data_IF_863029122036
#
_entry.id   IF_863029122036
#
_cell.length_a   1.000
_cell.length_b   1.000
_cell.length_c   1.000
_cell.angle_alpha   90.00
_cell.angle_beta   90.00
_cell.angle_gamma   90.00
#
_symmetry.space_group_name_H-M   'P 1'
#
loop_
_entity.id
_entity.type
_entity.pdbx_description
1 polymer ?
#
# COMPACT_ATOMS: atom_id res chain seq x y z
N UNK A 1 -8.37 19.19 16.59
CA UNK A 1 -9.47 19.40 16.68
C UNK A 1 -10.47 18.39 16.40
N UNK A 2 -11.61 18.60 17.34
CA UNK A 2 -12.33 17.62 16.87
C UNK A 2 -13.90 17.91 16.15
N UNK A 3 -14.36 17.32 15.12
CA UNK A 3 -15.27 17.37 14.08
C UNK A 3 -15.92 15.96 13.90
N UNK A 4 -17.39 16.26 13.48
CA UNK A 4 -18.54 15.59 13.07
C UNK A 4 -19.09 15.29 11.88
N UNK A 5 -19.38 16.24 11.71
CA UNK A 5 -20.28 16.60 10.42
C UNK A 5 -19.67 17.82 9.61
N UNK A 6 -19.43 17.62 8.36
CA UNK A 6 -18.66 18.36 7.41
C UNK A 6 -17.29 18.19 6.93
N UNK A 7 -16.96 19.15 5.75
CA UNK A 7 -15.38 19.07 5.22
C UNK A 7 -14.54 20.27 6.28
N UNK A 8 -13.63 19.35 5.88
CA UNK A 8 -12.19 20.11 7.09
C UNK A 8 -10.81 20.45 6.07
N UNK A 9 -10.93 21.79 5.90
CA UNK A 9 -9.54 21.87 4.59
C UNK A 9 -8.57 22.75 5.46
N UNK A 10 -7.36 22.04 5.97
CA UNK A 10 -6.48 22.96 6.94
C UNK A 10 -5.60 23.28 5.95
N UNK A 11 -4.96 24.51 5.59
CA UNK A 11 -3.78 25.48 4.69
C UNK A 11 -3.01 25.94 6.22
N UNK A 12 -1.90 26.11 5.32
CA UNK A 12 -0.99 26.67 6.41
C UNK A 12 -0.01 27.96 5.82
N UNK A 13 0.32 28.76 6.49
CA UNK A 13 1.14 29.78 6.11
C UNK A 13 2.04 30.09 7.01
N UNK A 14 3.03 31.67 7.33
CA UNK A 14 4.35 31.81 7.48
C UNK A 14 3.81 32.43 9.21
N UNK A 15 3.06 33.24 9.30
CA UNK A 15 2.02 33.53 10.32
C UNK A 15 1.46 33.06 11.59
N UNK A 16 2.29 33.34 12.68
CA UNK A 16 2.34 32.66 14.25
C UNK A 16 0.68 33.34 14.68
N UNK A 17 -0.20 32.86 13.57
CA UNK A 17 -1.64 32.84 14.02
C UNK A 17 -2.66 31.95 13.68
N UNK A 18 -4.01 31.75 13.87
CA UNK A 18 -4.77 30.54 13.23
C UNK A 18 -5.99 31.45 13.14
N UNK A 19 -6.78 31.58 12.35
CA UNK A 19 -7.68 31.98 11.20
C UNK A 19 -8.84 30.71 11.24
N UNK A 20 -9.95 30.84 11.81
CA UNK A 20 -10.55 29.76 11.66
C UNK A 20 -12.11 30.54 10.85
N UNK A 21 -12.72 30.07 9.71
CA UNK A 21 -13.33 29.88 8.89
C UNK A 21 -14.76 28.45 9.08
N UNK A 22 -15.33 29.06 9.29
CA UNK A 22 -16.83 27.81 9.57
C UNK A 22 -17.80 28.34 8.62
N UNK A 23 -17.95 27.13 7.98
CA UNK A 23 -19.70 27.30 7.15
C UNK A 23 -20.80 26.64 8.18
N UNK A 24 -21.82 26.62 8.88
CA UNK A 24 -22.71 26.52 9.17
C UNK A 24 -24.26 26.23 8.33
N UNK A 25 -24.63 24.58 7.86
CA UNK A 25 -25.23 24.86 7.26
C UNK A 25 -26.49 23.65 7.94
N UNK A 26 -27.78 24.14 8.21
CA UNK A 26 -28.96 23.38 8.43
C UNK A 26 -30.28 23.26 7.19
N UNK A 27 -30.94 22.38 7.54
CA UNK A 27 -32.31 22.01 6.68
C UNK A 27 -33.00 21.51 7.71
N UNK A 28 -34.70 21.96 7.50
CA UNK A 28 -35.30 21.13 8.28
C UNK A 28 -36.89 22.04 7.41
N UNK A 29 -37.80 21.27 7.70
CA UNK A 29 -39.01 21.51 7.13
C UNK A 29 -39.22 22.95 7.23
N UNK A 30 -39.06 23.68 8.31
CA UNK A 30 -39.08 25.17 7.81
C UNK A 30 -38.11 26.15 8.32
N UNK A 31 -38.19 27.05 7.86
CA UNK A 31 -36.91 28.28 7.94
C UNK A 31 -36.67 28.67 9.27
N UNK A 32 -37.53 28.56 10.29
CA UNK A 32 -37.38 28.85 11.62
C UNK A 32 -36.82 28.23 12.36
N UNK A 33 -36.92 26.47 11.97
CA UNK A 33 -36.54 25.43 12.41
C UNK A 33 -35.44 25.44 12.36
N UNK A 34 -34.79 25.49 11.28
CA UNK A 34 -33.51 25.49 10.48
C UNK A 34 -32.59 26.85 11.17
N UNK A 35 -32.98 27.60 11.41
CA UNK A 35 -32.68 28.72 11.97
C UNK A 35 -32.61 28.42 13.82
N UNK A 36 -33.14 27.90 13.89
CA UNK A 36 -33.15 27.36 15.50
C UNK A 36 -31.55 26.22 15.74
N UNK A 37 -31.63 25.66 15.03
CA UNK A 37 -30.75 24.46 14.82
C UNK A 37 -29.28 25.03 14.81
N UNK A 38 -29.43 25.99 13.79
CA UNK A 38 -27.74 26.47 13.67
C UNK A 38 -27.66 27.62 14.49
N UNK A 39 -28.36 27.81 15.96
CA UNK A 39 -28.16 28.91 17.06
C UNK A 39 -28.13 27.94 17.87
N UNK A 40 -28.38 26.57 17.86
CA UNK A 40 -27.52 25.87 18.72
C UNK A 40 -26.34 25.06 18.46
N UNK A 41 -25.50 25.16 17.47
CA UNK A 41 -24.64 24.76 17.06
C UNK A 41 -23.52 25.33 17.21
N UNK A 42 -22.93 24.99 18.31
CA UNK A 42 -21.73 25.94 18.99
C UNK A 42 -20.07 25.43 18.41
N UNK A 43 -19.30 26.71 18.24
CA UNK A 43 -18.10 26.47 17.79
C UNK A 43 -17.05 27.06 18.62
N UNK A 44 -16.44 26.01 19.69
CA UNK A 44 -16.14 26.64 20.86
C UNK A 44 -13.98 26.36 20.22
N UNK A 45 -13.31 27.55 20.76
CA UNK A 45 -12.20 27.96 19.73
C UNK A 45 -11.56 27.98 21.53
N UNK A 46 -10.33 27.19 22.10
CA UNK A 46 -10.09 27.29 23.00
C UNK A 46 -8.03 27.99 23.07
N UNK A 47 -7.80 28.14 23.48
CA UNK A 47 -6.41 28.91 23.23
C UNK A 47 -5.48 28.69 24.58
N UNK A 48 -4.65 27.82 24.30
CA UNK A 48 -3.97 27.74 25.73
C UNK A 48 -1.91 27.86 25.43
N UNK A 49 -1.36 27.33 26.41
CA UNK A 49 0.09 27.65 26.30
C UNK A 49 0.78 26.42 25.38
N UNK A 50 0.06 25.60 24.92
CA UNK A 50 0.07 24.11 24.51
C UNK A 50 -0.08 24.37 22.30
N UNK A 51 -1.23 25.12 22.07
CA UNK A 51 -1.73 25.63 21.35
C UNK A 51 -2.83 25.63 21.20
N UNK A 52 -3.87 25.94 19.47
CA UNK A 52 -5.54 26.08 19.09
C UNK A 52 -6.38 24.86 19.19
N UNK A 53 -7.53 24.76 19.94
CA UNK A 53 -8.01 23.77 20.16
C UNK A 53 -9.42 24.46 19.29
N UNK A 54 -9.75 23.67 18.27
CA UNK A 54 -10.97 23.79 17.32
C UNK A 54 -11.69 22.44 18.00
N UNK A 55 -13.21 22.76 18.63
CA UNK A 55 -14.12 21.65 18.94
C UNK A 55 -15.68 22.51 18.54
N UNK A 56 -16.45 21.20 17.95
CA UNK A 56 -17.95 21.85 17.46
C UNK A 56 -18.68 20.78 18.38
N UNK A 57 -19.48 21.56 19.31
CA UNK A 57 -20.09 20.84 19.78
C UNK A 57 -21.99 20.39 19.06
N UNK A 58 -22.26 19.74 18.89
CA UNK A 58 -23.87 19.72 18.33
C UNK A 58 -24.67 19.83 18.95
N UNK A 59 -26.10 20.55 18.87
CA UNK A 59 -27.26 20.09 19.75
C UNK A 59 -27.70 18.42 19.78
N UNK A 60 -28.08 18.22 20.66
CA UNK A 60 -29.06 17.06 21.54
C UNK A 60 -30.12 16.86 20.23
N UNK A 61 -30.62 16.09 19.43
CA UNK A 61 -31.44 15.68 18.69
C UNK A 61 -32.67 14.48 19.22
N UNK A 62 -33.20 15.17 19.79
CA UNK A 62 -34.64 14.06 20.74
C UNK A 62 -34.87 13.07 19.06
N UNK A 63 -35.35 12.15 19.70
CA UNK A 63 -35.81 10.73 19.08
C UNK A 63 -37.05 11.39 18.81
N UNK A 64 -38.21 12.32 17.84
CA UNK A 64 -38.90 12.95 17.27
C UNK A 64 -38.72 13.98 16.05
N UNK A 65 -37.24 14.67 15.54
CA UNK A 65 -37.41 15.68 14.45
C UNK A 65 -36.60 14.51 13.46
N UNK A 66 -37.67 13.82 12.45
CA UNK A 66 -37.63 13.15 11.26
C UNK A 66 -37.10 14.22 10.43
N UNK A 67 -36.76 14.47 9.27
CA UNK A 67 -36.21 15.35 8.65
C UNK A 67 -35.39 16.74 9.08
N UNK A 68 -34.76 16.47 9.76
CA UNK A 68 -33.22 17.20 9.89
C UNK A 68 -31.56 17.04 9.38
N UNK A 69 -31.09 17.69 8.99
CA UNK A 69 -29.59 17.65 8.51
C UNK A 69 -29.22 18.93 8.55
N UNK A 70 -27.71 18.93 9.51
CA UNK A 70 -26.75 19.93 9.24
C UNK A 70 -25.42 19.42 8.88
N UNK A 71 -24.44 20.51 8.52
CA UNK A 71 -23.17 20.18 8.56
C UNK A 71 -22.10 21.73 8.74
N UNK A 72 -21.15 21.26 9.39
CA UNK A 72 -20.41 22.91 9.73
C UNK A 72 -19.56 22.28 8.90
N UNK A 73 -18.84 23.16 8.03
CA UNK A 73 -17.78 23.08 7.17
C UNK A 73 -16.91 23.82 7.58
N UNK A 74 -15.52 23.51 7.71
CA UNK A 74 -14.07 24.36 8.16
C UNK A 74 -13.22 24.74 6.98
N UNK A 75 -12.90 25.92 7.39
CA UNK A 75 -11.24 26.23 6.23
C UNK A 75 -10.79 26.88 7.53
N UNK A 76 -9.34 26.27 7.44
CA UNK A 76 -8.53 26.79 8.94
C UNK A 76 -7.24 26.82 8.26
N UNK A 77 -6.85 28.39 8.38
CA UNK A 77 -5.09 28.36 7.98
C UNK A 77 -4.71 28.90 9.76
N UNK A 78 -3.16 27.96 9.67
CA UNK A 78 -2.72 27.85 10.66
C UNK A 78 -1.03 28.32 10.37
N UNK A 79 0.01 28.39 11.36
CA UNK A 79 1.54 28.41 10.89
C UNK A 79 1.68 26.87 10.48
N UNK A 80 2.86 27.14 9.99
CA UNK A 80 3.32 25.71 8.55
C UNK A 80 3.67 25.11 9.63
N UNK A 81 4.64 25.73 10.70
CA UNK A 81 5.82 24.95 11.62
C UNK A 81 4.70 24.29 12.97
N UNK A 82 3.56 24.85 13.14
CA UNK A 82 2.76 24.45 14.02
C UNK A 82 2.50 22.47 13.66
N UNK A 83 2.32 21.89 14.99
CA UNK A 83 1.79 20.50 14.84
C UNK A 83 0.41 20.04 14.34
N UNK A 84 -0.09 19.19 13.16
CA UNK A 84 -1.69 19.24 13.53
C UNK A 84 -2.07 17.94 14.02
N UNK A 85 -3.30 18.00 14.82
CA UNK A 85 -4.07 17.12 14.95
C UNK A 85 -5.63 17.17 14.61
N UNK A 86 -6.02 16.69 13.79
CA UNK A 86 -7.85 17.02 13.04
C UNK A 86 -8.12 15.19 13.83
N UNK A 87 -9.33 15.21 14.19
CA UNK A 87 -10.24 14.41 14.20
C UNK A 87 -12.08 14.29 13.51
N UNK A 88 -12.19 14.22 12.73
CA UNK A 88 -13.38 14.34 12.14
C UNK A 88 -14.54 12.63 11.65
N UNK A 89 -15.60 13.11 11.85
CA UNK A 89 -16.15 11.87 12.11
C UNK A 89 -16.74 11.49 10.16
N UNK A 90 -18.04 12.67 9.54
CA UNK A 90 -17.78 12.41 8.04
C UNK A 90 -17.98 14.12 8.04
N UNK A 91 -17.16 13.58 6.29
CA UNK A 91 -16.65 14.70 5.40
C UNK A 91 -15.51 14.43 5.04
N UNK A 92 -15.12 15.24 4.20
CA UNK A 92 -13.45 15.59 3.26
C UNK A 92 -12.59 15.86 3.95
N UNK A 93 -11.62 15.42 4.40
CA UNK A 93 -10.46 16.00 5.29
C UNK A 93 -9.34 16.50 4.03
N UNK A 94 -9.03 17.65 4.04
CA UNK A 94 -7.71 18.26 3.31
C UNK A 94 -6.82 19.02 3.81
N UNK A 95 -5.81 18.50 3.78
CA UNK A 95 -4.33 19.09 4.65
C UNK A 95 -3.28 19.73 3.45
N UNK A 96 -2.71 20.67 3.59
CA UNK A 96 -2.03 20.71 2.81
C UNK A 96 -0.73 21.67 3.47
N UNK A 97 0.54 21.38 2.92
CA UNK A 97 1.62 22.84 3.09
C UNK A 97 2.28 22.91 4.74
N UNK A 98 1.91 21.78 5.31
CA UNK A 98 2.52 21.44 6.74
C UNK A 98 3.71 21.17 6.61
N UNK A 99 4.81 22.36 7.52
CA UNK A 99 6.00 21.59 7.76
C UNK A 99 6.49 21.11 9.04
N UNK A 100 5.16 21.04 9.92
CA UNK A 100 5.75 20.32 11.33
C UNK A 100 5.08 18.45 10.78
N UNK A 101 4.57 17.77 12.23
CA UNK A 101 3.80 16.41 11.83
C UNK A 101 2.27 16.93 11.73
N UNK A 102 1.91 15.72 11.26
CA UNK A 102 0.52 15.53 11.36
C UNK A 102 -0.42 14.32 11.67
N UNK A 103 -1.45 14.63 12.75
CA UNK A 103 -2.21 13.29 13.04
C UNK A 103 -3.63 13.72 12.33
N UNK A 104 -3.82 13.08 11.63
CA UNK A 104 -5.37 13.01 10.84
C UNK A 104 -6.09 11.56 11.26
N UNK A 105 -7.22 11.71 11.84
CA UNK A 105 -8.27 10.70 12.18
C UNK A 105 -9.48 11.16 11.71
N UNK A 106 -10.16 10.36 10.56
CA UNK A 106 -11.02 10.61 9.63
C UNK A 106 -12.31 9.02 9.88
N UNK A 107 -13.10 9.16 9.83
CA UNK A 107 -14.21 7.93 10.02
C UNK A 107 -14.79 7.74 8.92
N UNK A 108 -15.68 8.72 7.92
CA UNK A 108 -16.16 9.07 7.07
C UNK A 108 -15.74 10.00 6.04
N UNK A 109 -15.86 10.00 4.63
CA UNK A 109 -14.98 10.68 3.54
C UNK A 109 -13.93 10.22 2.83
N UNK A 110 -13.58 11.51 1.74
CA UNK A 110 -12.36 11.52 0.96
C UNK A 110 -11.03 11.92 2.28
N UNK A 111 -9.98 11.39 2.46
CA UNK A 111 -8.64 11.97 2.71
C UNK A 111 -7.48 12.37 1.84
N UNK A 112 -7.13 13.61 1.99
CA UNK A 112 -6.25 14.20 0.78
C UNK A 112 -5.09 14.69 1.69
N UNK A 113 -3.97 14.52 1.88
CA UNK A 113 -2.68 14.99 2.88
C UNK A 113 -1.82 15.60 1.58
N UNK A 114 -1.19 16.65 1.50
CA UNK A 114 -0.18 17.03 0.23
C UNK A 114 0.62 17.61 0.98
N UNK A 115 2.27 17.67 1.06
CA UNK A 115 3.16 18.95 1.47
C UNK A 115 3.82 18.69 2.53
N UNK A 116 4.21 17.37 3.17
CA UNK A 116 3.51 17.49 4.83
C UNK A 116 5.38 17.45 5.09
N UNK A 117 6.16 18.27 5.54
CA UNK A 117 7.68 17.77 5.81
C UNK A 117 8.13 16.51 6.82
N UNK A 118 7.14 16.64 8.15
CA UNK A 118 7.41 15.98 9.27
C UNK A 118 6.60 14.82 9.27
N UNK A 119 6.57 13.68 10.16
CA UNK A 119 5.85 12.36 9.95
C UNK A 119 4.50 12.42 10.29
N UNK A 120 3.78 11.86 9.05
CA UNK A 120 2.18 11.76 9.24
C UNK A 120 1.81 11.01 9.77
N UNK A 121 0.41 10.66 10.52
CA UNK A 121 -0.06 9.75 10.77
C UNK A 121 -1.69 9.96 10.07
N UNK A 122 -2.17 8.71 9.12
CA UNK A 122 -3.19 9.01 8.62
C UNK A 122 -4.18 7.49 9.16
N UNK A 123 -5.19 8.07 10.05
CA UNK A 123 -6.35 7.12 9.89
C UNK A 123 -7.48 7.67 9.30
N UNK A 124 -8.36 6.35 7.95
CA UNK A 124 -9.41 6.84 7.82
C UNK A 124 -10.65 5.10 8.13
N UNK A 125 -11.40 5.07 8.11
CA UNK A 125 -12.27 3.96 8.12
C UNK A 125 -12.99 3.56 6.71
N UNK A 126 -13.48 4.94 5.87
CA UNK A 126 -14.70 4.77 4.79
C UNK A 126 -13.85 5.79 3.87
N UNK A 127 -13.87 5.78 2.71
CA UNK A 127 -12.92 6.54 1.51
C UNK A 127 -11.65 6.09 1.16
N UNK A 128 -11.80 6.64 -0.12
CA UNK A 128 -10.09 7.21 -0.83
C UNK A 128 -9.62 7.90 0.46
N UNK A 129 -8.15 7.45 0.19
CA UNK A 129 -6.63 8.60 1.03
C UNK A 129 -5.58 9.10 -0.14
N UNK A 130 -6.03 9.92 -0.27
CA UNK A 130 -4.67 10.50 -1.24
C UNK A 130 -3.43 10.93 -0.48
N UNK A 131 -2.72 10.95 -0.85
CA UNK A 131 -1.07 11.33 -0.20
C UNK A 131 -0.18 11.99 -0.81
N UNK A 132 0.87 12.45 -1.33
CA UNK A 132 1.58 13.04 -1.79
C UNK A 132 2.68 13.80 -1.06
N UNK A 133 3.76 14.01 -1.30
CA UNK A 133 4.89 14.79 -1.22
C UNK A 133 5.13 14.51 0.47
N UNK A 134 5.44 13.65 1.33
CA UNK A 134 5.51 13.44 2.41
C UNK A 134 7.29 13.58 3.17
N UNK A 135 7.56 14.39 3.98
CA UNK A 135 9.43 14.57 4.20
C UNK A 135 9.48 13.53 5.10
N UNK A 136 8.67 13.33 5.83
CA UNK A 136 9.04 12.36 7.52
C UNK A 136 8.21 10.98 6.64
N UNK A 137 8.12 10.34 8.08
CA UNK A 137 7.65 8.75 7.71
C UNK A 137 5.97 8.95 7.73
N UNK A 138 5.77 7.57 6.99
CA UNK A 138 4.44 7.90 6.87
C UNK A 138 3.41 6.44 6.95
N UNK A 139 2.25 7.21 8.00
CA UNK A 139 1.43 6.14 8.29
C UNK A 139 -0.32 5.90 8.23
N UNK A 140 -0.20 4.79 7.13
CA UNK A 140 -1.70 4.81 6.93
C UNK A 140 -1.98 3.49 7.76
N UNK A 141 -3.58 3.80 8.46
CA UNK A 141 -4.55 3.08 8.20
C UNK A 141 -6.12 3.35 7.81
N UNK A 142 -6.49 2.15 6.75
CA UNK A 142 -7.67 2.53 6.30
C UNK A 142 -8.40 0.87 6.39
N UNK A 143 -9.96 1.12 6.70
CA UNK A 143 -10.55 -0.26 6.39
C UNK A 143 -10.89 -0.46 5.30
N UNK A 144 -11.77 0.75 4.45
CA UNK A 144 -12.18 0.78 2.95
C UNK A 144 -12.01 1.82 2.11
N UNK A 145 -11.47 1.40 0.94
CA UNK A 145 -11.01 2.26 -0.34
C UNK A 145 -10.31 2.56 -0.85
N UNK A 146 -9.97 3.03 -1.60
CA UNK A 146 -8.80 3.37 -2.39
C UNK A 146 -7.71 3.82 -1.49
N UNK A 147 -6.08 3.47 -1.80
CA UNK A 147 -4.92 4.23 -0.87
C UNK A 147 -4.11 5.07 -2.36
N UNK A 148 -4.22 5.95 -2.40
CA UNK A 148 -3.08 6.88 -3.47
C UNK A 148 -2.09 7.37 -2.40
N UNK A 149 -0.64 6.82 -2.40
CA UNK A 149 0.87 7.65 -2.36
C UNK A 149 1.49 7.79 -3.28
N UNK A 150 2.01 8.83 -3.14
CA UNK A 150 3.45 9.44 -4.42
C UNK A 150 4.16 10.64 -3.56
N UNK A 151 5.21 9.43 -3.34
CA UNK A 151 6.29 10.87 -3.16
C UNK A 151 6.34 10.69 -1.60
N UNK A 152 7.32 9.92 -1.25
CA UNK A 152 7.05 9.83 0.55
C UNK A 152 9.29 9.25 0.75
N UNK A 153 9.61 10.58 1.62
CA UNK A 153 10.94 10.45 1.68
C UNK A 153 10.90 9.69 2.70
N UNK A 154 10.34 9.53 3.90
CA UNK A 154 10.81 8.87 4.94
C UNK A 154 10.21 7.33 4.60
N UNK A 155 10.30 5.97 5.77
CA UNK A 155 9.64 5.37 6.30
C UNK A 155 7.68 4.84 5.57
N UNK A 156 7.88 4.30 4.97
CA UNK A 156 6.04 3.58 4.55
C UNK A 156 5.98 2.55 5.30
N UNK A 157 4.68 3.12 5.97
CA UNK A 157 3.75 1.67 7.09
C UNK A 157 1.96 1.95 5.93
N UNK A 158 1.65 1.33 5.12
CA UNK A 158 0.49 0.98 4.83
C UNK A 158 -0.39 -0.37 5.51
N UNK A 159 -1.69 -0.07 6.17
CA UNK A 159 -2.31 -1.12 6.68
C UNK A 159 -4.37 -0.91 5.80
N UNK A 160 -4.30 -1.45 4.75
CA UNK A 160 -5.77 -1.97 4.21
C UNK A 160 -6.35 -2.95 4.33
N UNK A 161 -8.03 -3.00 4.90
CA UNK A 161 -8.88 -4.22 4.30
C UNK A 161 -9.33 -4.28 3.00
N UNK A 162 -9.98 -3.46 2.24
CA UNK A 162 -10.74 -3.43 1.52
C UNK A 162 -10.10 -2.17 0.28
N UNK A 163 -9.74 -1.89 -0.88
CA UNK A 163 -9.51 -1.47 -1.92
C UNK A 163 -7.87 -1.55 -2.71
N UNK A 164 -7.89 -0.81 -3.52
CA UNK A 164 -6.59 -1.15 -3.97
C UNK A 164 -5.46 -0.03 -2.92
N UNK A 165 -4.62 -0.34 -3.52
CA UNK A 165 -3.54 0.29 -3.03
C UNK A 165 -2.31 0.91 -4.00
N UNK A 166 -2.00 1.97 -4.39
CA UNK A 166 -0.97 2.38 -5.17
C UNK A 166 -0.64 3.32 -4.68
N UNK A 167 1.01 3.12 -4.92
CA UNK A 167 2.29 3.51 -4.17
C UNK A 167 3.70 3.95 -5.57
N UNK A 168 3.86 5.48 -5.14
CA UNK A 168 4.56 5.88 -6.03
C UNK A 168 6.13 6.27 -5.29
N UNK A 169 7.18 6.22 -5.90
CA UNK A 169 8.03 6.65 -5.03
C UNK A 169 8.26 7.07 -4.16
N UNK A 170 8.73 5.53 -3.39
CA UNK A 170 8.75 5.84 -1.54
C UNK A 170 10.63 5.45 -1.93
N UNK A 171 11.20 5.96 -0.72
CA UNK A 171 12.63 6.17 -0.88
C UNK A 171 13.15 5.46 -0.45
N UNK A 172 12.49 5.24 1.25
CA UNK A 172 12.69 4.65 2.17
C UNK A 172 12.23 3.16 2.68
N UNK A 173 12.44 2.52 3.32
CA UNK A 173 11.96 1.24 3.70
C UNK A 173 10.25 1.28 3.68
N UNK A 174 9.59 0.15 3.19
CA UNK A 174 8.13 0.08 2.99
C UNK A 174 7.37 -1.25 3.71
N UNK A 175 6.25 -0.78 4.30
CA UNK A 175 5.25 -1.90 4.68
C UNK A 175 3.98 -1.65 4.08
N UNK A 176 3.60 -2.40 3.78
CA UNK A 176 2.33 -2.65 3.04
C UNK A 176 1.74 -4.32 3.54
N UNK A 177 0.12 -3.76 3.98
CA UNK A 177 -0.09 -5.13 4.42
C UNK A 177 -1.88 -4.97 3.42
N UNK A 178 -2.07 -5.84 2.92
CA UNK A 178 -3.79 -5.49 2.37
C UNK A 178 -4.67 -6.72 2.49
N UNK A 179 -5.78 -6.50 2.54
CA UNK A 179 -6.72 -7.74 3.31
C UNK A 179 -7.03 -8.15 1.76
N UNK A 180 -7.49 -7.22 0.55
CA UNK A 180 -8.25 -7.29 -0.64
C UNK A 180 -8.23 -6.25 -1.40
N UNK A 181 -7.04 -6.01 -2.65
CA UNK A 181 -7.64 -5.25 -3.84
C UNK A 181 -5.61 -5.42 -4.22
N UNK A 182 -5.89 -4.53 -5.51
CA UNK A 182 -4.70 -4.48 -6.47
C UNK A 182 -3.72 -3.90 -5.52
N UNK A 183 -2.38 -4.60 -5.37
CA UNK A 183 -1.26 -3.65 -4.76
C UNK A 183 -0.36 -3.43 -5.89
N UNK A 184 0.03 -1.71 -6.24
CA UNK A 184 0.92 -1.61 -7.41
C UNK A 184 1.59 -0.54 -6.98
N UNK A 185 2.93 -0.92 -6.95
CA UNK A 185 4.48 -0.34 -6.19
C UNK A 185 5.18 0.01 -7.57
N UNK A 186 5.41 0.86 -7.61
CA UNK A 186 6.47 1.88 -8.62
C UNK A 186 7.33 2.86 -8.30
N UNK A 187 8.46 2.32 -8.32
CA UNK A 187 10.07 3.63 -7.94
C UNK A 187 10.36 3.58 -6.64
N UNK A 188 10.15 2.48 -6.31
CA UNK A 188 10.73 2.15 -4.61
C UNK A 188 12.61 2.22 -4.52
N UNK A 189 12.88 2.33 -3.03
CA UNK A 189 14.11 2.70 -3.39
C UNK A 189 14.96 1.96 -2.27
N UNK A 190 13.82 2.02 -1.41
CA UNK A 190 13.77 0.47 0.12
C UNK A 190 13.30 -0.29 0.30
N UNK A 191 14.06 -1.16 1.11
CA UNK A 191 13.80 -2.54 1.19
C UNK A 191 11.82 -2.13 1.22
N UNK A 192 11.34 -3.79 0.87
CA UNK A 192 9.92 -3.17 0.36
C UNK A 192 9.15 -4.71 1.09
N UNK A 193 8.30 -4.73 2.01
CA UNK A 193 7.62 -6.07 2.54
C UNK A 193 6.57 -5.73 1.45
N UNK A 194 5.43 -7.05 1.12
CA UNK A 194 4.04 -6.89 0.93
C UNK A 194 3.29 -7.78 1.29
N UNK A 195 2.50 -7.77 2.08
CA UNK A 195 1.82 -8.98 2.41
C UNK A 195 -0.10 -8.60 2.33
N UNK A 196 -0.05 -9.19 1.01
CA UNK A 196 -1.74 -9.19 0.81
C UNK A 196 -2.26 -10.38 0.47
N UNK A 197 -3.77 -10.37 0.25
CA UNK A 197 -5.00 -11.68 0.41
C UNK A 197 -5.37 -12.17 -0.36
N UNK A 198 -5.97 -11.27 -0.84
CA UNK A 198 -6.24 -10.85 -2.39
C UNK A 198 -6.20 -9.88 -3.38
N UNK A 199 -6.49 -10.45 -4.64
CA UNK A 199 -6.15 -9.42 -5.74
C UNK A 199 -4.61 -9.64 -6.67
N UNK A 200 -3.99 -8.90 -7.50
CA UNK A 200 -3.07 -8.94 -7.97
C UNK A 200 -1.83 -7.87 -7.16
N UNK A 201 -0.94 -8.32 -6.81
CA UNK A 201 0.84 -7.85 -6.53
C UNK A 201 1.65 -7.16 -7.85
N UNK A 202 1.62 -5.79 -7.67
CA UNK A 202 2.59 -6.14 -9.13
C UNK A 202 3.13 -4.56 -8.17
N UNK A 203 4.56 -5.11 -8.56
CA UNK A 203 5.98 -4.43 -8.39
C UNK A 203 6.92 -3.95 -9.08
N UNK A 204 7.14 -2.69 -9.83
CA UNK A 204 7.74 -2.16 -11.13
C UNK A 204 8.92 -0.77 -10.34
N UNK A 205 10.09 -1.49 -10.76
CA UNK A 205 11.68 -1.08 -10.10
C UNK A 205 11.19 -0.56 -8.64
N UNK A 206 12.22 -1.53 -7.93
CA UNK A 206 12.54 -1.32 -6.76
C UNK A 206 14.04 -1.55 -6.52
N UNK A 207 15.12 0.01 -5.98
CA UNK A 207 16.18 0.00 -5.72
C UNK A 207 16.59 -0.78 -4.51
N UNK A 208 16.00 -2.18 -3.84
CA UNK A 208 16.29 -2.55 -2.68
C UNK A 208 15.68 -4.41 -2.81
N UNK A 209 15.75 -4.75 -1.62
CA UNK A 209 15.49 -5.95 -1.59
C UNK A 209 13.96 -6.34 -1.32
N UNK A 210 12.90 -7.07 -2.08
CA UNK A 210 11.24 -7.43 -2.17
C UNK A 210 11.39 -8.35 -1.00
N UNK A 211 10.24 -8.78 -0.32
CA UNK A 211 9.36 -9.88 0.04
C UNK A 211 8.26 -9.68 -0.29
N UNK A 212 7.72 -10.76 -0.79
CA UNK A 212 6.17 -10.79 -0.99
C UNK A 212 5.16 -11.74 -0.40
N UNK A 213 4.08 -12.12 0.46
CA UNK A 213 3.52 -12.71 1.00
C UNK A 213 2.32 -12.54 0.92
N UNK A 214 1.88 -13.52 -0.53
CA UNK A 214 0.32 -13.62 -1.43
C UNK A 214 -0.20 -14.54 -1.03
N UNK A 215 -1.89 -14.70 -0.79
CA UNK A 215 -2.46 -15.93 -0.81
C UNK A 215 -3.52 -16.50 -1.97
N UNK A 216 -3.78 -15.28 -2.41
CA UNK A 216 -5.19 -15.62 -3.84
C UNK A 216 -5.08 -14.82 -4.97
N UNK A 217 -4.32 -15.31 -5.84
CA UNK A 217 -4.32 -13.84 -6.93
C UNK A 217 -2.24 -14.05 -7.94
N UNK A 218 -1.98 -13.11 -8.40
CA UNK A 218 -0.78 -12.88 -9.29
C UNK A 218 0.10 -11.96 -8.35
N UNK A 219 1.46 -12.65 -8.35
CA UNK A 219 2.61 -11.88 -7.79
C UNK A 219 3.03 -11.34 -9.42
N UNK A 220 3.44 -10.08 -9.41
CA UNK A 220 4.44 -9.62 -10.76
C UNK A 220 5.52 -8.67 -9.85
N UNK A 221 7.27 -9.06 -9.97
CA UNK A 221 7.74 -8.42 -9.49
C UNK A 221 8.78 -8.08 -10.44
N UNK A 222 9.23 -7.04 -11.50
CA UNK A 222 10.28 -6.57 -12.01
C UNK A 222 11.10 -5.37 -11.62
N UNK A 223 12.02 -5.33 -12.59
CA UNK A 223 13.33 -5.04 -12.22
C UNK A 223 13.77 -4.03 -10.66
N UNK A 224 13.95 -5.38 -10.15
CA UNK A 224 14.59 -5.40 -8.47
C UNK A 224 16.08 -5.57 -8.31
N UNK A 225 16.14 -4.07 -8.13
CA UNK A 225 18.04 -4.47 -7.76
C UNK A 225 18.50 -5.49 -6.76
N UNK A 226 17.56 -5.19 -5.51
CA UNK A 226 18.57 -6.32 -4.36
C UNK A 226 17.80 -7.94 -5.04
N UNK A 227 17.89 -8.55 -3.92
CA UNK A 227 17.24 -10.23 -3.73
C UNK A 227 15.74 -9.87 -3.88
N UNK A 228 15.14 -10.82 -4.29
CA UNK A 228 13.21 -10.89 -4.15
C UNK A 228 13.08 -12.64 -3.40
N UNK A 229 12.13 -12.36 -2.43
CA UNK A 229 11.26 -13.51 -1.55
C UNK A 229 9.99 -13.50 -1.90
N UNK A 230 10.11 -14.40 -2.70
CA UNK A 230 8.11 -14.21 -3.48
C UNK A 230 7.83 -15.27 -3.10
N UNK A 231 6.52 -15.43 -2.11
CA UNK A 231 5.71 -16.84 -1.54
C UNK A 231 4.20 -16.35 -2.19
N UNK A 232 3.62 -17.03 -2.87
CA UNK A 232 2.17 -17.06 -3.84
C UNK A 232 1.54 -18.44 -3.15
N UNK A 233 0.65 -18.12 -3.43
CA UNK A 233 -0.59 -19.56 -3.34
C UNK A 233 -1.35 -19.00 -4.52
N UNK A 234 -2.04 -20.20 -5.12
CA UNK A 234 -3.73 -20.03 -5.91
C UNK A 234 -3.28 -18.60 -6.82
N UNK A 235 -2.39 -18.43 -7.85
CA UNK A 235 -1.99 -17.72 -8.84
C UNK A 235 -0.22 -17.76 -9.36
N UNK A 236 -0.50 -17.00 -10.42
CA UNK A 236 1.16 -17.10 -11.06
C UNK A 236 1.94 -15.94 -10.21
N UNK A 237 3.34 -16.79 -10.27
CA UNK A 237 4.48 -15.55 -9.62
C UNK A 237 5.55 -15.47 -10.77
N UNK A 238 5.30 -14.42 -11.10
CA UNK A 238 6.30 -13.42 -12.35
C UNK A 238 7.53 -12.43 -12.53
N UNK A 239 8.87 -13.17 -12.07
CA UNK A 239 9.84 -12.23 -11.96
C UNK A 239 10.70 -11.58 -13.26
N UNK A 240 11.21 -11.09 -13.10
CA UNK A 240 12.21 -10.37 -14.15
C UNK A 240 13.23 -9.64 -13.78
N UNK A 241 14.31 -9.14 -14.27
CA UNK A 241 15.46 -8.41 -14.10
C UNK A 241 15.65 -8.19 -12.61
N UNK A 242 16.04 -9.24 -11.97
CA UNK A 242 16.44 -9.39 -10.17
C UNK A 242 17.79 -9.57 -10.03
N UNK A 243 18.34 -8.20 -9.31
CA UNK A 243 19.71 -8.40 -8.59
C UNK A 243 20.48 -9.19 -8.43
N UNK A 244 19.47 -9.39 -7.12
CA UNK A 244 20.18 -10.26 -6.13
C UNK A 244 19.95 -11.68 -6.16
N UNK A 245 19.97 -12.21 -4.92
CA UNK A 245 18.85 -13.82 -4.81
C UNK A 245 17.70 -13.38 -5.05
N UNK A 246 16.86 -14.84 -5.72
CA UNK A 246 15.52 -14.63 -5.76
C UNK A 246 14.96 -16.42 -5.17
N UNK A 247 14.39 -16.15 -4.12
CA UNK A 247 13.76 -17.30 -3.79
C UNK A 247 12.39 -16.97 -4.00
N UNK A 248 11.66 -18.32 -4.41
CA UNK A 248 10.38 -18.39 -5.11
C UNK A 248 9.30 -19.80 -4.52
N UNK A 249 8.41 -19.43 -3.34
CA UNK A 249 8.07 -20.52 -3.02
C UNK A 249 5.87 -20.69 -3.71
N UNK A 250 5.95 -20.99 -4.23
CA UNK A 250 4.42 -21.20 -4.89
C UNK A 250 3.97 -22.65 -4.85
N UNK A 251 2.42 -21.95 -4.52
CA UNK A 251 1.50 -23.64 -4.44
C UNK A 251 0.75 -22.80 -5.24
N UNK A 252 0.23 -24.07 -6.23
CA UNK A 252 -1.08 -23.84 -7.54
C UNK A 252 -0.94 -22.52 -8.50
N UNK A 253 -0.06 -22.87 -9.18
CA UNK A 253 0.69 -21.93 -9.81
C UNK A 253 1.69 -21.69 -10.55
N UNK A 254 1.96 -21.18 -12.24
CA UNK A 254 2.99 -21.22 -13.13
C UNK A 254 4.07 -20.23 -12.17
N UNK A 255 5.18 -20.97 -12.06
CA UNK A 255 6.34 -19.93 -11.65
C UNK A 255 7.16 -19.52 -12.89
N UNK A 256 7.19 -18.17 -13.28
CA UNK A 256 7.64 -17.99 -14.69
C UNK A 256 8.76 -16.51 -14.20
N UNK A 257 10.08 -16.92 -14.51
CA UNK A 257 11.29 -16.33 -14.27
C UNK A 257 12.31 -15.53 -15.67
N UNK A 258 12.80 -14.38 -15.92
CA UNK A 258 13.47 -13.81 -16.11
C UNK A 258 14.47 -13.38 -16.28
N UNK A 259 15.98 -13.59 -16.34
CA UNK A 259 17.07 -12.27 -15.80
C UNK A 259 16.83 -12.49 -14.47
N UNK A 260 17.91 -13.44 -13.77
CA UNK A 260 18.49 -13.70 -11.80
C UNK A 260 19.51 -13.38 -12.34
N UNK A 261 20.27 -12.24 -11.44
CA UNK A 261 21.84 -12.00 -11.22
C UNK A 261 22.66 -12.32 -10.41
N UNK A 262 21.88 -13.20 -9.68
CA UNK A 262 21.80 -13.79 -7.94
C UNK A 262 21.53 -15.54 -8.20
N UNK A 263 21.79 -16.39 -6.98
CA UNK A 263 21.15 -17.93 -6.96
C UNK A 263 19.77 -17.43 -6.86
N UNK A 264 19.31 -18.76 -7.41
CA UNK A 264 17.63 -18.90 -7.75
C UNK A 264 17.27 -19.92 -7.11
N UNK A 265 16.26 -20.18 -5.95
CA UNK A 265 15.50 -21.04 -5.30
C UNK A 265 14.36 -21.23 -6.05
N UNK A 266 13.73 -21.87 -6.70
CA UNK A 266 12.03 -22.25 -6.48
C UNK A 266 11.45 -23.23 -6.22
N UNK A 267 10.57 -23.34 -5.11
CA UNK A 267 9.46 -24.38 -4.87
C UNK A 267 8.16 -24.42 -5.19
N UNK A 268 7.86 -25.43 -6.23
CA UNK A 268 6.49 -24.96 -6.55
C UNK A 268 5.92 -26.53 -6.31
N UNK A 269 4.37 -26.50 -5.41
CA UNK A 269 3.45 -27.93 -6.00
C UNK A 269 2.97 -28.10 -7.33
N UNK A 270 2.22 -27.32 -7.92
CA UNK A 270 1.66 -27.50 -9.00
C UNK A 270 2.07 -26.16 -9.78
N UNK A 271 1.61 -26.22 -11.46
CA UNK A 271 1.81 -25.51 -12.47
C UNK A 271 3.34 -25.53 -12.96
N UNK A 272 3.71 -25.01 -14.50
CA UNK A 272 4.87 -24.91 -14.98
C UNK A 272 5.77 -24.42 -14.17
N UNK A 273 7.20 -24.67 -14.04
CA UNK A 273 8.32 -23.94 -13.80
C UNK A 273 9.13 -23.38 -15.24
N UNK A 274 8.98 -21.92 -15.72
CA UNK A 274 9.67 -21.47 -16.48
C UNK A 274 11.04 -20.35 -16.08
N UNK A 275 12.28 -20.44 -16.34
CA UNK A 275 12.97 -20.27 -16.00
C UNK A 275 14.25 -19.60 -17.05
N UNK A 276 14.77 -18.49 -17.11
CA UNK A 276 15.61 -17.86 -18.58
C UNK A 276 16.41 -17.02 -18.48
N UNK A 277 17.54 -17.63 -18.34
CA UNK A 277 18.65 -16.14 -18.19
C UNK A 277 18.93 -16.21 -16.76
N UNK A 278 19.54 -17.19 -16.10
CA UNK A 278 20.15 -17.04 -14.69
C UNK A 278 21.33 -17.39 -14.37
N UNK A 279 21.48 -16.05 -13.56
CA UNK A 279 23.50 -16.06 -13.61
C UNK A 279 24.19 -16.33 -12.51
N UNK A 280 23.38 -17.58 -11.75
CA UNK A 280 24.17 -17.88 -10.56
C UNK A 280 23.20 -19.39 -10.34
N UNK A 281 23.33 -19.86 -9.33
CA UNK A 281 23.05 -21.40 -9.15
C UNK A 281 21.45 -21.74 -8.97
N UNK A 282 21.14 -22.81 -9.75
CA UNK A 282 19.44 -23.12 -9.95
C UNK A 282 19.10 -24.05 -9.02
N UNK A 283 18.24 -23.76 -7.96
CA UNK A 283 17.71 -25.18 -7.32
C UNK A 283 16.41 -25.08 -7.35
N UNK A 284 15.74 -26.04 -8.47
CA UNK A 284 14.29 -26.37 -8.87
C UNK A 284 13.90 -27.17 -8.27
N UNK A 285 12.92 -26.97 -6.95
CA UNK A 285 11.73 -28.39 -6.42
C UNK A 285 10.08 -28.07 -7.26
N UNK A 286 10.18 -29.33 -7.96
CA UNK A 286 8.34 -28.68 -8.51
C UNK A 286 7.93 -30.37 -8.17
N UNK A 287 6.46 -30.41 -7.31
CA UNK A 287 5.87 -31.59 -7.68
C UNK A 287 5.17 -31.93 -8.56
N UNK A 288 4.29 -30.86 -9.39
CA UNK A 288 3.70 -31.21 -10.47
C UNK A 288 3.51 -30.48 -11.73
N UNK A 289 3.97 -30.22 -12.82
CA UNK A 289 4.14 -29.70 -13.96
C UNK A 289 5.43 -29.49 -14.51
N UNK A 290 5.41 -28.94 -15.97
CA UNK A 290 6.49 -29.08 -16.46
C UNK A 290 7.64 -28.02 -16.09
N UNK A 291 8.92 -28.44 -16.15
CA UNK A 291 10.00 -27.76 -15.87
C UNK A 291 11.22 -27.52 -16.71
N UNK A 292 11.35 -26.16 -17.00
CA UNK A 292 11.61 -25.59 -18.59
C UNK A 292 13.11 -24.24 -18.24
N UNK A 293 14.12 -24.97 -18.28
CA UNK A 293 15.20 -23.87 -17.87
C UNK A 293 15.60 -23.70 -18.79
N UNK A 294 15.99 -22.35 -19.18
CA UNK A 294 17.35 -21.88 -20.50
C UNK A 294 18.48 -20.81 -19.84
N UNK A 295 19.64 -21.04 -20.54
CA UNK A 295 20.49 -19.92 -20.03
C UNK A 295 21.11 -19.61 -18.74
N UNK A 296 21.55 -20.86 -17.92
CA UNK A 296 22.31 -20.77 -16.87
C UNK A 296 23.21 -20.63 -16.72
N UNK A 297 24.01 -20.03 -15.84
CA UNK A 297 25.59 -19.84 -15.48
C UNK A 297 26.18 -20.03 -14.29
N UNK A 298 25.30 -21.34 -13.71
CA UNK A 298 25.82 -21.75 -12.85
C UNK A 298 25.20 -23.36 -12.62
N UNK A 299 25.63 -23.89 -11.23
CA UNK A 299 25.06 -25.26 -10.79
C UNK A 299 23.68 -25.27 -10.97
N UNK A 300 22.71 -26.22 -11.39
CA UNK A 300 21.77 -26.51 -11.84
C UNK A 300 21.48 -28.02 -10.71
N UNK A 301 20.18 -27.70 -9.85
CA UNK A 301 19.74 -29.02 -9.28
C UNK A 301 18.35 -29.05 -9.77
N UNK A 302 17.69 -29.72 -10.24
CA UNK A 302 16.03 -29.83 -10.40
C UNK A 302 15.53 -31.00 -10.35
N UNK A 303 14.74 -30.73 -9.23
CA UNK A 303 13.80 -32.33 -8.38
C UNK A 303 12.16 -32.45 -8.49
N UNK A 304 12.03 -33.30 -9.56
CA UNK A 304 10.73 -33.25 -9.74
C UNK A 304 9.95 -34.52 -9.33
N UNK A 305 8.58 -34.44 -9.60
CA UNK A 305 7.55 -35.50 -9.89
C UNK A 305 7.12 -35.86 -10.59
N UNK A 306 6.27 -35.18 -10.85
CA UNK A 306 5.54 -35.39 -12.07
C UNK A 306 5.65 -34.17 -13.38
N UNK A 307 6.07 -34.76 -14.63
CA UNK A 307 6.08 -33.30 -15.53
C UNK A 307 7.63 -33.71 -16.59
N UNK A 308 7.32 -32.97 -17.76
CA UNK A 308 8.81 -32.77 -18.28
C UNK A 308 9.89 -31.86 -17.62
N UNK A 309 11.06 -32.73 -18.15
CA UNK A 309 12.35 -31.45 -17.42
C UNK A 309 12.60 -31.07 -18.91
N UNK A 310 12.48 -29.51 -19.54
CA UNK A 310 13.93 -29.32 -20.15
C UNK A 310 14.48 -28.41 -19.99
N UNK A 311 16.01 -28.53 -20.10
CA UNK A 311 17.50 -27.90 -19.66
C UNK A 311 17.99 -27.56 -20.80
N UNK A 312 18.25 -26.42 -21.51
CA UNK A 312 18.93 -26.14 -22.53
C UNK A 312 20.36 -25.14 -21.97
N UNK A 313 21.10 -24.98 -22.76
CA UNK A 313 22.09 -24.04 -22.62
C UNK A 313 22.74 -23.76 -21.45
N UNK A 314 23.09 -25.03 -20.43
CA UNK A 314 23.79 -25.07 -18.91
C UNK A 314 25.19 -24.98 -18.83
N UNK A 315 25.62 -23.64 -18.34
CA UNK A 315 27.14 -23.41 -18.45
C UNK A 315 28.14 -23.93 -16.78
N UNK A 316 27.34 -24.56 -16.75
CA UNK A 316 27.35 -25.39 -15.17
C UNK A 316 27.24 -27.46 -15.23
N UNK A 317 27.66 -27.51 -13.88
CA UNK A 317 27.10 -28.82 -13.71
C UNK A 317 25.64 -28.89 -13.58
N UNK A 318 24.89 -30.13 -14.21
CA UNK A 318 23.17 -30.26 -13.96
C UNK A 318 23.11 -31.54 -13.57
N UNK A 319 22.15 -31.45 -12.36
CA UNK A 319 21.44 -32.84 -11.45
C UNK A 319 20.18 -32.51 -11.62
N UNK A 320 19.56 -33.83 -12.30
CA UNK A 320 18.22 -33.37 -12.53
C UNK A 320 17.92 -35.25 -11.90
N UNK A 321 16.76 -35.13 -11.33
CA UNK A 321 15.93 -36.26 -10.64
C UNK A 321 14.36 -36.28 -11.18
N UNK A 322 14.11 -36.94 -11.60
CA UNK A 322 12.62 -37.26 -11.76
C UNK A 322 12.23 -38.71 -11.46
N UNK A 323 11.34 -38.23 -10.39
CA UNK A 323 10.53 -39.50 -9.79
C UNK A 323 9.76 -40.47 -10.85
N UNK A 324 9.25 -39.95 -11.55
CA UNK A 324 8.65 -40.35 -12.50
C UNK A 324 9.24 -41.09 -14.23
N UNK A 325 9.89 -41.43 -14.36
CA UNK A 325 10.66 -42.52 -15.59
C UNK A 325 9.71 -41.92 -16.83
N UNK A 326 8.61 -42.37 -16.73
CA UNK A 326 7.69 -41.88 -18.22
C UNK A 326 7.39 -40.16 -18.28
N UNK A 327 7.91 -39.57 -17.80
CA UNK A 327 8.19 -37.96 -17.83
C UNK A 327 9.70 -37.76 -18.54
N UNK A 328 10.11 -37.53 -19.44
CA UNK A 328 11.40 -37.46 -20.17
C UNK A 328 11.66 -36.61 -20.20
N UNK A 329 13.41 -36.29 -19.64
CA UNK A 329 14.42 -35.40 -19.46
C UNK A 329 15.36 -34.81 -20.50
N UNK A 330 15.37 -34.07 -20.61
CA UNK A 330 15.99 -33.29 -21.77
C UNK A 330 17.09 -32.21 -21.02
N UNK A 331 18.25 -32.33 -21.32
CA UNK A 331 19.85 -31.84 -20.96
C UNK A 331 20.64 -31.05 -22.16
N UNK A 332 20.35 -29.88 -22.88
CA UNK A 332 21.22 -29.99 -24.34
C UNK A 332 22.38 -28.81 -23.68
N UNK A 333 24.08 -28.87 -23.82
CA UNK A 333 24.99 -28.32 -23.17
C UNK A 333 24.76 -27.18 -24.36
#
# INVERSE_FOLDING_TARGET
MAHQHGDVVVRTHALPEVRVHAKIRASAETRAQAEDLVGRIQIEVLEDATGVSVRTVYPELGMGRRNVSFSVDYDIAMPETAPLSVRNGFGNVAVAGLKSTAEVVNAHGRLTVSDVKGDTRLENKFGAVEVSGIGGALSITNANGVVGVTGVNGALTISNRFGDITVRQARKPGTIVNGNGKVDVSEAAGPLTITDSFGAVVVNTLAGDLTVNHRNGTVEARAITGGAELNGSFGDITFSDVGGRVIVVGNNGRVSGTVAKGPTRVRNSFGDVVLREIHGDLDVQNANGAVRVEDVRGPVVIKTRFGEVVATTIRGGATIENANAAAGSRCGT
#
